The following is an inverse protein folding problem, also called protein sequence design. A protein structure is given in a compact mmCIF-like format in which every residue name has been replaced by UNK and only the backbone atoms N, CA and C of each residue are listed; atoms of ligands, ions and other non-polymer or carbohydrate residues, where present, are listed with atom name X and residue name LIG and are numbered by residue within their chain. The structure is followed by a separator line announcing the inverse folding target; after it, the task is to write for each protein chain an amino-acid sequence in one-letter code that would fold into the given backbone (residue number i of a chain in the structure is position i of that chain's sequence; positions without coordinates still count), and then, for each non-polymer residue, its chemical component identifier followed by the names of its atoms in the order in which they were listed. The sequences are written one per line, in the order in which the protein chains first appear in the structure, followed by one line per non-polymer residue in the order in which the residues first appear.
data_IF_380457826620
#
_entry.id   IF_380457826620
#
_cell.length_a   1.000
_cell.length_b   1.000
_cell.length_c   1.000
_cell.angle_alpha   90.00
_cell.angle_beta   90.00
_cell.angle_gamma   90.00
#
_symmetry.space_group_name_H-M   'P 1'
#
loop_
_entity.id
_entity.type
_entity.pdbx_description
1 polymer ?
#
# COMPACT_ATOMS: atom_id res chain seq x y z
N UNK A 1 -17.88 -19.22 10.80
CA UNK A 1 -17.59 -18.47 11.43
C UNK A 1 -18.09 -17.18 10.90
N UNK A 2 -18.36 -16.18 11.10
CA UNK A 2 -18.49 -14.43 9.94
C UNK A 2 -17.41 -13.63 10.28
N UNK A 3 -16.42 -13.56 9.40
CA UNK A 3 -15.53 -12.63 9.48
C UNK A 3 -16.21 -11.58 9.58
N UNK A 4 -15.33 -11.14 10.50
CA UNK A 4 -16.07 -9.65 10.83
C UNK A 4 -15.21 -8.71 9.59
N UNK A 5 -15.16 -8.18 8.87
CA UNK A 5 -14.42 -7.55 7.61
C UNK A 5 -14.42 -6.28 8.91
N UNK A 6 -13.43 -5.73 8.66
CA UNK A 6 -12.80 -4.71 8.96
C UNK A 6 -13.46 -3.50 7.95
N UNK A 7 -14.07 -2.59 8.52
CA UNK A 7 -14.30 -1.08 7.73
C UNK A 7 -13.37 -0.29 8.16
N UNK A 8 -12.81 0.63 7.18
CA UNK A 8 -11.95 1.91 7.45
C UNK A 8 -12.63 3.01 6.84
N UNK A 9 -12.92 4.21 7.63
CA UNK A 9 -13.34 5.55 7.08
C UNK A 9 -12.28 6.52 6.64
N UNK A 10 -11.81 6.60 5.54
CA UNK A 10 -11.45 7.32 4.89
C UNK A 10 -11.39 8.90 4.95
N UNK A 11 -10.66 9.71 5.68
CA UNK A 11 -11.21 11.04 6.12
C UNK A 11 -10.97 11.59 4.96
N UNK A 12 -11.68 12.56 4.20
CA UNK A 12 -11.56 13.87 3.04
C UNK A 12 -11.29 14.90 3.64
N UNK A 13 -10.07 15.03 2.78
CA UNK A 13 -9.02 16.37 3.40
C UNK A 13 -9.13 17.64 2.25
N UNK A 14 -9.14 19.17 2.07
CA UNK A 14 -8.60 19.76 1.03
C UNK A 14 -7.20 20.57 1.65
N UNK A 15 -6.40 20.82 -0.11
CA UNK A 15 -5.30 21.37 0.07
C UNK A 15 -5.67 22.32 -1.21
N UNK A 16 -4.71 23.62 -0.92
CA UNK A 16 -4.81 24.58 -2.13
C UNK A 16 -4.39 24.07 -3.61
N UNK A 17 -3.79 23.21 -3.78
CA UNK A 17 -3.14 22.59 -4.76
C UNK A 17 -4.31 21.03 -4.87
N UNK A 18 -4.63 20.44 -6.42
CA UNK A 18 -4.87 19.46 -6.74
C UNK A 18 -3.90 18.26 -6.81
N UNK A 19 -2.68 18.31 -6.82
CA UNK A 19 -1.27 17.92 -6.47
C UNK A 19 -0.22 18.40 -5.18
N UNK A 20 -0.52 18.49 -4.07
CA UNK A 20 0.14 19.15 -3.08
C UNK A 20 1.36 18.37 -2.90
N UNK A 21 2.36 19.32 -2.54
CA UNK A 21 4.10 18.54 -2.19
C UNK A 21 3.72 17.77 -1.12
N UNK A 22 4.58 16.54 -1.03
CA UNK A 22 4.43 15.72 0.04
C UNK A 22 4.42 15.55 1.58
N UNK A 23 5.79 17.10 1.38
CA UNK A 23 5.76 17.75 3.19
C UNK A 23 4.29 17.92 3.60
N UNK A 24 3.28 18.66 2.86
CA UNK A 24 1.88 19.31 3.01
C UNK A 24 1.05 17.92 3.31
N UNK A 25 1.47 17.01 2.12
CA UNK A 25 0.58 15.33 2.65
C UNK A 25 1.10 15.51 4.46
N UNK A 26 2.14 15.28 4.78
CA UNK A 26 2.49 14.45 5.78
C UNK A 26 1.97 15.60 7.19
N UNK A 27 2.08 16.74 6.71
CA UNK A 27 1.80 18.06 7.55
C UNK A 27 0.21 17.56 7.97
N UNK A 28 -0.43 17.54 6.67
CA UNK A 28 -1.89 17.45 6.95
C UNK A 28 -2.40 16.05 7.11
N UNK A 29 -1.54 15.17 7.19
CA UNK A 29 -1.73 14.14 8.69
C UNK A 29 -2.28 13.79 9.74
N UNK A 30 -1.04 14.92 9.98
CA UNK A 30 -1.42 15.17 11.90
C UNK A 30 -2.39 16.13 11.90
N UNK A 31 -2.09 17.53 11.22
CA UNK A 31 -3.38 18.48 11.36
C UNK A 31 -4.55 17.94 11.64
N UNK A 32 -5.00 17.24 10.41
CA UNK A 32 -6.23 16.26 10.39
C UNK A 32 -6.62 14.98 11.53
N UNK A 33 -5.53 14.55 12.12
CA UNK A 33 -5.64 14.14 13.13
C UNK A 33 -5.79 12.59 12.55
N UNK A 34 -5.42 12.15 11.49
CA UNK A 34 -5.65 11.09 10.89
C UNK A 34 -4.68 9.57 11.65
N UNK A 35 -5.64 8.70 12.33
CA UNK A 35 -5.29 7.74 12.65
C UNK A 35 -4.09 6.41 12.19
N UNK A 36 -3.40 5.83 12.82
CA UNK A 36 -2.49 4.95 12.56
C UNK A 36 -3.65 3.40 12.59
N UNK A 37 -3.38 2.70 11.80
CA UNK A 37 -3.85 1.65 11.83
C UNK A 37 -3.08 -0.06 11.74
N UNK A 38 -3.20 -0.62 12.75
CA UNK A 38 -2.32 -1.63 12.03
C UNK A 38 -2.00 -2.88 11.22
N UNK A 39 -0.93 -3.22 10.56
CA UNK A 39 -0.77 -3.90 10.03
C UNK A 39 -0.38 -5.29 10.57
N UNK A 40 -0.92 -6.35 11.27
CA UNK A 40 -0.42 -6.89 12.72
C UNK A 40 -1.10 -8.76 12.18
N UNK A 41 -1.59 -8.69 11.23
CA UNK A 41 -2.44 -9.94 11.32
C UNK A 41 -0.88 -11.01 10.92
N UNK A 42 -0.91 -11.94 11.20
CA UNK A 42 0.20 -13.24 11.03
C UNK A 42 -0.61 -14.19 10.88
N UNK A 43 -0.84 -14.34 9.41
CA UNK A 43 -2.09 -15.29 9.20
C UNK A 43 -1.34 -16.26 8.44
N UNK A 44 -0.26 -16.74 8.33
CA UNK A 44 0.41 -17.71 8.40
C UNK A 44 1.48 -18.61 9.36
N UNK A 45 1.81 -18.98 10.06
CA UNK A 45 1.87 -19.32 11.74
C UNK A 45 3.96 -20.07 11.44
N UNK A 46 4.08 -20.61 10.15
CA UNK A 46 5.30 -21.16 9.61
C UNK A 46 6.39 -19.41 9.76
N UNK A 47 5.74 -18.35 9.57
CA UNK A 47 6.40 -17.03 9.36
C UNK A 47 5.84 -16.04 10.56
N UNK A 48 6.19 -16.57 11.53
CA UNK A 48 6.19 -15.67 12.78
C UNK A 48 6.41 -14.69 13.30
N UNK A 49 7.77 -13.77 12.37
CA UNK A 49 8.06 -12.71 12.25
C UNK A 49 7.37 -11.23 12.27
N UNK A 50 7.09 -10.43 13.33
CA UNK A 50 5.99 -9.70 12.90
C UNK A 50 6.38 -8.20 13.39
N UNK A 51 7.53 -7.69 12.74
CA UNK A 51 7.74 -5.96 12.46
C UNK A 51 6.24 -5.53 12.74
N UNK A 52 6.86 -4.48 13.78
CA UNK A 52 5.78 -3.12 14.08
C UNK A 52 5.40 -2.42 12.29
N UNK A 53 4.43 -2.56 12.26
CA UNK A 53 3.93 -2.03 10.90
C UNK A 53 2.60 -1.20 11.33
N UNK A 54 2.30 0.53 10.65
CA UNK A 54 1.07 0.87 10.80
C UNK A 54 0.96 1.35 9.47
N UNK A 55 -0.27 1.86 8.91
CA UNK A 55 -0.37 2.59 7.94
C UNK A 55 -1.21 4.09 8.36
N UNK A 56 -1.51 4.51 7.57
CA UNK A 56 -2.84 5.98 8.13
C UNK A 56 -3.13 6.49 6.24
N UNK A 57 -4.11 6.82 6.10
CA UNK A 57 -5.11 6.86 4.62
C UNK A 57 -5.97 8.07 4.74
N UNK A 58 -5.45 9.24 3.62
CA UNK A 58 -6.65 10.39 3.53
C UNK A 58 -6.98 10.17 2.22
N UNK A 59 -7.75 11.58 1.68
CA UNK A 59 -8.03 11.30 0.10
C UNK A 59 -8.62 12.94 0.21
N UNK A 60 -8.38 13.37 -1.33
CA UNK A 60 -8.81 14.72 -1.59
C UNK A 60 -9.88 14.23 -2.93
N UNK A 61 -10.20 15.27 -3.23
CA UNK A 61 -10.52 15.09 -4.77
C UNK A 61 -10.10 14.36 -5.78
N UNK A 62 -8.97 14.74 -5.85
CA UNK A 62 -7.90 14.36 -7.01
C UNK A 62 -6.64 13.01 -6.45
N UNK A 63 -6.80 12.85 -5.20
CA UNK A 63 -5.65 12.22 -4.56
C UNK A 63 -5.94 10.74 -3.61
N UNK A 64 -5.50 10.01 -3.59
CA UNK A 64 -5.14 9.35 -2.44
C UNK A 64 -3.90 9.33 -1.60
N UNK A 65 -3.80 9.34 -0.65
CA UNK A 65 -2.36 9.62 0.25
C UNK A 65 -2.61 8.69 1.47
N UNK A 66 -1.48 7.87 1.49
CA UNK A 66 -1.13 6.84 2.31
C UNK A 66 0.44 7.55 3.16
N UNK A 67 0.10 6.63 3.90
CA UNK A 67 1.72 6.73 4.54
C UNK A 67 2.18 5.70 5.67
N UNK A 68 2.92 4.84 5.24
CA UNK A 68 3.33 3.93 6.50
C UNK A 68 4.68 4.05 7.34
N UNK A 69 3.97 3.76 8.40
CA UNK A 69 5.39 3.19 9.59
C UNK A 69 5.49 2.14 9.89
N UNK A 70 6.87 1.81 9.99
CA UNK A 70 7.76 0.31 10.24
C UNK A 70 8.66 0.80 10.78
N UNK A 71 8.56 0.14 11.76
CA UNK A 71 9.79 -0.78 12.64
C UNK A 71 10.19 -2.31 12.74
N UNK A 72 11.52 -2.29 12.61
CA UNK A 72 12.08 -3.54 12.27
C UNK A 72 13.52 -3.91 12.37
N UNK A 73 13.87 -5.68 12.88
CA UNK A 73 15.13 -5.71 12.74
C UNK A 73 15.44 -6.02 11.77
N UNK A 74 16.55 -4.98 10.77
CA UNK A 74 16.68 -5.12 9.43
C UNK A 74 16.37 -4.14 8.47
N UNK A 75 16.80 -3.50 7.62
CA UNK A 75 15.88 -3.42 6.28
C UNK A 75 16.54 -3.76 4.69
N UNK A 76 15.93 -3.57 3.86
CA UNK A 76 16.68 -4.35 2.52
C UNK A 76 16.03 -3.57 1.57
N UNK A 77 16.78 -2.85 0.61
CA UNK A 77 16.67 -2.41 -0.50
C UNK A 77 17.89 -2.45 -2.05
N UNK A 78 17.21 -3.16 -2.40
CA UNK A 78 18.12 -4.00 -3.97
C UNK A 78 17.61 -3.72 -5.39
N UNK A 79 16.64 -2.93 -4.95
CA UNK A 79 15.77 -1.83 -6.44
C UNK A 79 15.86 -0.17 -5.63
N UNK A 80 16.52 0.40 -6.31
CA UNK A 80 16.45 1.58 -6.55
C UNK A 80 15.59 2.37 -7.93
N UNK A 81 15.19 1.67 -8.86
CA UNK A 81 14.43 2.23 -9.56
C UNK A 81 12.80 1.36 -9.84
N UNK A 82 11.75 1.70 -10.44
CA UNK A 82 10.56 0.81 -10.74
C UNK A 82 10.68 -0.37 -11.85
N UNK A 83 11.73 0.07 -13.10
CA UNK A 83 11.83 -0.69 -13.85
C UNK A 83 12.24 -2.20 -13.88
N UNK A 84 12.00 -2.89 -13.48
CA UNK A 84 12.31 -4.78 -13.41
C UNK A 84 12.42 -4.99 -12.31
N UNK A 85 11.82 -3.63 -11.13
CA UNK A 85 11.68 -4.38 -9.88
C UNK A 85 10.92 -5.26 -9.47
N UNK A 86 11.22 -6.04 -8.29
CA UNK A 86 10.40 -7.36 -7.19
C UNK A 86 10.78 -6.28 -6.06
N UNK A 87 9.82 -5.98 -5.64
CA UNK A 87 9.91 -5.47 -4.15
C UNK A 87 9.55 -6.39 -3.36
N UNK A 88 8.82 -7.28 -3.44
CA UNK A 88 8.49 -7.95 -2.69
C UNK A 88 9.39 -9.25 -1.77
N UNK A 89 10.96 -8.66 -2.52
CA UNK A 89 12.11 -9.59 -2.14
C UNK A 89 12.67 -8.88 -1.36
N UNK A 90 12.11 -7.04 -1.20
CA UNK A 90 13.20 -6.62 -0.42
C UNK A 90 12.00 -6.31 1.19
N UNK A 91 12.31 -4.96 2.07
CA UNK A 91 11.42 -4.83 2.90
C UNK A 91 10.11 -3.86 1.89
N UNK A 92 9.21 -4.65 2.03
CA UNK A 92 8.32 -3.92 0.98
C UNK A 92 6.89 -3.91 1.72
N UNK A 93 6.20 -2.61 1.63
CA UNK A 93 4.57 -2.61 2.01
C UNK A 93 3.81 -2.47 0.77
N UNK A 94 2.68 -2.55 0.92
CA UNK A 94 1.49 -2.93 -0.49
C UNK A 94 0.42 -2.46 -0.43
N UNK A 95 -0.21 -1.90 -0.89
CA UNK A 95 -1.67 -1.44 -0.91
C UNK A 95 -2.61 -2.01 -2.46
N UNK A 96 -3.35 -2.70 -2.18
CA UNK A 96 -4.29 -3.17 -2.69
C UNK A 96 -5.79 -2.63 -2.58
N UNK A 97 -6.46 -2.35 -3.79
CA UNK A 97 -7.72 -1.76 -4.30
C UNK A 97 -8.80 -2.08 -5.30
N UNK A 98 -9.81 -2.43 -5.28
CA UNK A 98 -10.82 -2.49 -5.93
C UNK A 98 -11.75 -1.19 -5.86
N UNK A 99 -11.34 -0.43 -6.98
CA UNK A 99 -11.58 0.79 -7.17
C UNK A 99 -12.51 0.90 -7.68
N UNK A 100 -13.44 -0.10 -8.23
CA UNK A 100 -14.89 -0.18 -8.86
C UNK A 100 -15.53 -1.20 -8.05
N UNK A 101 -17.08 -1.09 -8.21
CA UNK A 101 -17.93 -2.28 -7.97
C UNK A 101 -18.49 -3.06 -9.38
N UNK A 102 -17.92 -2.48 -10.29
CA UNK A 102 -18.02 -3.10 -11.55
C UNK A 102 -17.49 -4.87 -12.27
N UNK A 103 -16.74 -4.74 -11.30
CA UNK A 103 -15.37 -6.45 -11.31
C UNK A 103 -15.07 -6.49 -10.03
N UNK A 104 -14.71 -7.70 -10.22
CA UNK A 104 -13.40 -7.85 -9.11
C UNK A 104 -11.93 -7.59 -9.24
N UNK A 105 -11.59 -6.79 -9.93
CA UNK A 105 -10.47 -6.66 -10.74
C UNK A 105 -9.46 -5.18 -9.79
N UNK A 106 -8.49 -5.89 -9.61
CA UNK A 106 -7.63 -4.84 -8.34
C UNK A 106 -6.61 -4.25 -8.62
N UNK A 107 -6.10 -3.04 -8.33
CA UNK A 107 -4.42 -2.78 -8.01
C UNK A 107 -3.78 -2.87 -7.68
N UNK A 108 -2.56 -3.47 -7.37
CA UNK A 108 -1.34 -4.13 -6.47
C UNK A 108 -0.94 -2.87 -6.95
N UNK A 109 -0.53 -1.97 -5.62
CA UNK A 109 0.60 -1.56 -5.17
C UNK A 109 1.63 -1.59 -4.35
N UNK A 110 2.91 -2.31 -4.99
CA UNK A 110 3.59 -3.00 -3.73
C UNK A 110 5.13 -1.67 -3.68
N UNK A 111 5.30 -1.50 -2.88
CA UNK A 111 6.89 -0.38 -2.92
C UNK A 111 7.48 -0.74 -1.80
N UNK A 112 8.96 -1.29 -2.11
CA UNK A 112 9.79 -1.36 -1.39
C UNK A 112 9.92 -0.05 0.10
N UNK A 113 11.07 -0.29 0.69
CA UNK A 113 11.03 0.84 1.36
C UNK A 113 11.96 1.92 1.51
N UNK A 114 12.11 2.28 0.11
CA UNK A 114 12.78 3.08 -0.56
C UNK A 114 11.77 4.11 -1.53
N UNK A 115 10.42 3.40 -1.57
CA UNK A 115 9.76 3.74 -2.61
C UNK A 115 10.06 3.53 -4.06
N UNK A 116 10.12 2.11 -4.20
CA UNK A 116 10.26 1.79 -5.94
C UNK A 116 9.54 0.73 -5.57
N UNK A 117 8.89 0.60 -6.92
CA UNK A 117 8.32 -1.02 -6.97
C UNK A 117 7.12 -0.96 -7.89
N UNK A 118 5.92 -1.17 -7.58
CA UNK A 118 5.13 -1.87 -9.19
C UNK A 118 3.85 -1.68 -9.09
N UNK A 119 3.35 -1.10 -9.86
CA UNK A 119 1.41 -1.28 -9.85
C UNK A 119 0.91 -2.20 -11.42
N UNK A 120 0.13 -3.25 -10.45
CA UNK A 120 -0.64 -4.11 -11.70
C UNK A 120 -1.97 -3.77 -11.06
N UNK A 121 -2.47 -4.99 -12.58
CA UNK A 121 -4.29 -4.59 -11.97
C UNK A 121 -4.50 -6.11 -13.20
N UNK A 122 -5.65 -6.20 -12.33
CA UNK A 122 -6.11 -7.06 -13.17
C UNK A 122 -6.67 -8.25 -12.21
N UNK A 123 -7.77 -9.29 -12.19
CA UNK A 123 -9.06 -10.03 -11.47
C UNK A 123 -8.07 -10.71 -10.33
N UNK A 124 -6.85 -11.35 -10.76
CA UNK A 124 -6.20 -12.30 -9.90
C UNK A 124 -5.23 -12.55 -10.17
N UNK A 125 -3.80 -13.25 -9.52
CA UNK A 125 -2.27 -13.49 -9.45
C UNK A 125 -1.67 -13.43 -11.22
N UNK A 126 -2.67 -14.49 -11.78
CA UNK A 126 -2.30 -15.03 -13.12
C UNK A 126 -2.35 -14.05 -14.30
N UNK A 127 -3.72 -13.19 -14.07
CA UNK A 127 -4.25 -12.66 -15.34
C UNK A 127 -4.49 -11.48 -14.98
N UNK A 128 -3.76 -10.73 -13.92
CA UNK A 128 -3.11 -8.99 -13.94
C UNK A 128 -1.74 -9.01 -15.00
N UNK A 129 -1.79 -7.51 -15.08
CA UNK A 129 -1.08 -7.29 -15.62
C UNK A 129 0.43 -5.69 -14.99
N UNK A 130 1.53 -5.90 -15.85
CA UNK A 130 2.00 -4.70 -14.83
C UNK A 130 1.49 -2.86 -15.50
N UNK A 131 1.05 -2.46 -14.97
CA UNK A 131 0.75 -0.91 -15.83
C UNK A 131 2.20 -0.75 -16.00
N UNK A 132 1.94 0.41 -17.04
CA UNK A 132 3.22 0.91 -18.01
C UNK A 132 4.00 1.75 -16.85
N UNK A 133 4.95 1.84 -17.01
CA UNK A 133 6.22 3.32 -16.21
C UNK A 133 5.15 4.24 -16.90
N UNK A 134 4.90 4.89 -16.90
CA UNK A 134 3.75 6.07 -17.23
C UNK A 134 3.16 6.61 -16.63
N UNK A 135 2.15 5.02 -15.66
CA UNK A 135 1.47 4.94 -15.12
C UNK A 135 1.99 4.97 -13.50
N UNK A 136 2.68 4.55 -13.12
CA UNK A 136 3.50 3.80 -11.65
C UNK A 136 4.53 5.56 -11.41
N UNK A 137 4.85 6.06 -12.43
CA UNK A 137 5.50 7.37 -12.17
C UNK A 137 4.91 8.54 -11.63
N UNK A 138 3.25 8.42 -12.45
CA UNK A 138 2.66 9.52 -11.23
C UNK A 138 2.13 9.33 -9.65
N UNK A 139 2.61 8.20 -9.21
CA UNK A 139 3.02 8.31 -8.11
C UNK A 139 3.49 8.49 -7.53
N UNK A 140 3.33 9.81 -6.42
CA UNK A 140 4.49 10.71 -5.77
C UNK A 140 5.52 9.86 -4.44
N UNK A 141 6.08 9.28 -4.46
CA UNK A 141 6.52 8.63 -3.43
C UNK A 141 7.69 9.31 -2.70
N UNK A 142 7.93 9.37 -1.34
CA UNK A 142 9.35 10.12 -0.09
C UNK A 142 9.44 9.19 0.98
N UNK A 143 10.61 8.58 0.85
CA UNK A 143 10.88 7.68 2.07
C UNK A 143 12.04 8.51 3.16
N UNK A 144 11.77 8.08 4.10
CA UNK A 144 13.04 8.44 5.07
C UNK A 144 14.08 7.58 5.21
N UNK A 145 14.52 6.69 4.59
CA UNK A 145 15.37 5.98 4.19
C UNK A 145 16.23 6.68 2.55
N UNK A 146 15.55 7.75 2.09
CA UNK A 146 15.82 8.27 0.75
C UNK A 146 15.23 7.11 -0.12
N UNK A 147 15.69 7.87 -1.40
CA UNK A 147 15.29 6.59 -2.65
C UNK A 147 16.21 5.68 -3.39
N UNK A 148 17.84 6.09 -3.02
CA UNK A 148 18.97 4.87 -3.58
C UNK A 148 18.66 3.42 -2.55
N UNK A 149 18.79 2.49 -3.50
CA UNK A 149 18.78 0.98 -3.07
C UNK A 149 20.58 1.26 -2.17
N UNK A 150 19.81 0.15 -1.25
CA UNK A 150 21.60 0.18 -0.01
C UNK A 150 21.92 -1.59 -0.03
N UNK A 151 21.27 -2.09 -0.18
CA UNK A 151 20.99 -3.79 -0.32
C UNK A 151 20.81 -4.19 1.38
N UNK A 152 21.50 -4.60 1.77
CA UNK A 152 21.07 -4.77 3.33
C UNK A 152 21.17 -3.76 4.59
N UNK A 153 20.32 -3.14 5.93
CA UNK A 153 20.99 -2.72 6.65
C UNK A 153 20.81 -3.68 7.68
N UNK A 154 21.22 -4.37 8.61
CA UNK A 154 21.57 -4.62 10.08
C UNK A 154 20.94 -4.16 11.19
N UNK A 155 20.18 -4.37 12.25
CA UNK A 155 20.23 -3.71 13.63
C UNK A 155 18.93 -3.29 12.90
N UNK A 156 17.92 -2.46 14.49
CA UNK A 156 16.98 -2.05 14.25
C UNK A 156 16.55 -0.68 13.92
N UNK A 157 15.56 -0.40 12.91
CA UNK A 157 15.62 0.22 11.61
C UNK A 157 14.41 0.86 11.96
N UNK A 158 13.87 2.35 11.69
CA UNK A 158 13.19 2.56 11.41
C UNK A 158 12.46 3.43 10.22
N UNK A 159 11.28 3.49 9.62
CA UNK A 159 10.79 4.37 8.11
C UNK A 159 9.37 4.51 8.17
N UNK A 160 9.55 5.66 7.62
CA UNK A 160 8.18 6.15 7.22
C UNK A 160 8.06 6.35 5.54
N UNK A 161 7.20 5.64 4.84
CA UNK A 161 7.42 5.99 3.28
C UNK A 161 5.61 6.83 3.20
N UNK A 162 5.54 8.01 2.71
CA UNK A 162 4.79 8.83 2.25
C UNK A 162 4.21 8.58 0.85
N UNK A 163 2.88 8.34 0.33
CA UNK A 163 2.81 8.06 -1.16
C UNK A 163 1.63 8.89 -1.31
N UNK A 164 1.60 9.81 -2.72
CA UNK A 164 0.31 10.11 -3.10
C UNK A 164 0.09 9.76 -4.48
N UNK A 165 -1.38 9.34 -4.30
CA UNK A 165 -1.75 8.58 -5.94
C UNK A 165 -2.97 9.25 -6.35
N UNK A 166 -2.78 9.82 -7.52
CA UNK A 166 -3.75 10.22 -8.40
C UNK A 166 -5.03 9.01 -8.85
N UNK A 167 -5.73 10.00 -8.69
CA UNK A 167 -7.22 8.88 -8.98
C UNK A 167 -7.09 8.46 -10.43
N UNK A 168 -6.63 9.33 -11.45
CA UNK A 168 -6.17 8.96 -13.05
C UNK A 168 -5.43 7.85 -12.93
N UNK A 169 -4.94 7.04 -11.94
CA UNK A 169 -3.90 5.94 -11.53
C UNK A 169 -4.89 4.69 -11.74
N UNK A 170 -6.39 5.07 -11.33
CA UNK A 170 -7.24 4.02 -11.87
C UNK A 170 -8.16 3.67 -12.60
N UNK A 171 -7.57 4.76 -14.13
CA UNK A 171 -8.47 4.99 -15.13
C UNK A 171 -8.58 3.38 -16.31
N UNK A 172 -8.20 2.13 -15.80
CA UNK A 172 -8.42 1.24 -16.59
C UNK A 172 -9.83 0.54 -15.64
N UNK A 173 -9.39 0.73 -14.31
CA UNK A 173 -11.18 0.18 -13.85
C UNK A 173 -11.73 0.79 -14.17
N UNK A 174 -12.05 2.66 -14.63
CA UNK A 174 -12.88 3.19 -14.33
C UNK A 174 -12.72 4.13 -14.84
N UNK A 175 -12.48 4.68 -16.63
CA UNK A 175 -12.07 5.64 -17.11
C UNK A 175 -13.04 6.91 -16.62
N UNK A 176 -14.42 6.81 -15.78
CA UNK A 176 -14.74 8.35 -15.39
C UNK A 176 -14.86 7.85 -13.78
N UNK A 177 -14.27 7.80 -13.54
CA UNK A 177 -13.63 7.68 -12.03
C UNK A 177 -13.66 9.62 -11.75
N UNK A 178 -14.23 10.09 -11.01
CA UNK A 178 -14.60 11.42 -10.75
C UNK A 178 -14.26 11.91 -9.89
N UNK A 179 -14.44 11.14 -8.11
CA UNK A 179 -13.89 10.76 -7.44
C UNK A 179 -14.45 9.91 -6.74
N UNK A 180 -13.23 9.35 -5.25
CA UNK A 180 -13.77 8.48 -4.51
C UNK A 180 -14.79 8.92 -3.40
N UNK A 181 -15.01 10.23 -3.10
CA UNK A 181 -15.73 10.47 -1.87
C UNK A 181 -17.69 9.95 -1.76
N UNK A 182 -17.98 9.07 -1.11
CA UNK A 182 -19.22 8.83 -0.91
C UNK A 182 -19.37 7.07 -1.40
N UNK A 183 -17.91 6.30 -1.92
CA UNK A 183 -17.95 5.14 -2.23
C UNK A 183 -17.47 4.35 -1.08
N UNK A 184 -18.27 3.03 -0.79
CA UNK A 184 -17.16 1.60 -0.53
C UNK A 184 -16.80 0.95 -1.22
N UNK A 185 -15.59 0.69 -0.97
CA UNK A 185 -14.52 -0.74 -1.67
C UNK A 185 -14.07 -1.16 -1.10
N UNK A 186 -13.37 -1.97 -1.46
CA UNK A 186 -12.16 -2.85 -1.33
C UNK A 186 -10.76 -3.34 -1.08
N UNK A 187 -10.42 -3.00 0.09
CA UNK A 187 -8.92 -3.24 0.04
C UNK A 187 -8.09 -4.14 1.23
N UNK A 188 -7.01 -4.08 0.84
CA UNK A 188 -6.15 -4.65 1.86
C UNK A 188 -4.71 -3.90 1.89
N UNK A 189 -4.15 -3.84 2.98
CA UNK A 189 -2.71 -3.46 3.05
C UNK A 189 -1.66 -4.30 3.83
N UNK A 190 -0.50 -4.33 3.33
CA UNK A 190 0.79 -5.52 3.88
C UNK A 190 1.77 -4.70 4.02
N UNK A 191 2.36 -5.79 4.88
CA UNK A 191 4.12 -5.89 4.75
C UNK A 191 4.95 -6.97 4.09
N UNK A 192 5.32 -7.30 3.05
CA UNK A 192 6.27 -8.65 3.28
C UNK A 192 7.93 -8.39 3.08
N UNK A 193 8.66 -9.29 3.25
CA UNK A 193 10.31 -9.52 2.70
C UNK A 193 10.56 -10.97 2.25
N UNK A 194 10.19 -11.23 1.16
CA UNK A 194 10.62 -12.44 0.76
C UNK A 194 11.89 -12.97 1.39
N UNK A 195 12.82 -11.74 0.57
CA UNK A 195 14.34 -11.99 0.57
C UNK A 195 15.10 -11.66 1.60
N UNK A 196 14.41 -11.17 3.01
CA UNK A 196 15.05 -10.73 3.85
C UNK A 196 15.58 -11.89 5.06
N UNK A 197 16.28 -11.34 6.07
CA UNK A 197 16.61 -12.39 7.19
C UNK A 197 15.56 -13.08 7.67
N UNK A 198 14.57 -12.71 8.01
CA UNK A 198 13.52 -13.00 8.05
C UNK A 198 12.73 -13.03 7.44
N UNK A 199 11.86 -13.92 6.48
CA UNK A 199 10.43 -13.36 5.51
C UNK A 199 9.45 -13.75 6.46
N UNK A 200 8.73 -12.34 5.88
CA UNK A 200 7.90 -12.18 6.55
C UNK A 200 6.17 -11.68 5.66
N UNK A 201 5.31 -11.82 6.37
CA UNK A 201 3.78 -11.57 5.49
C UNK A 201 2.99 -11.03 6.47
N UNK A 202 2.79 -9.85 6.43
CA UNK A 202 1.48 -9.27 7.19
C UNK A 202 0.66 -8.54 6.75
N UNK A 203 -0.71 -8.94 7.18
CA UNK A 203 -1.87 -8.07 6.49
C UNK A 203 -2.89 -7.28 7.57
N UNK A 204 -3.43 -5.98 7.09
CA UNK A 204 -4.42 -5.74 7.83
C UNK A 204 -5.64 -6.03 8.42
N UNK A 205 -6.25 -6.50 6.70
CA UNK A 205 -7.45 -7.32 7.12
C UNK A 205 -6.83 -8.86 7.04
N UNK A 206 -7.17 -9.62 8.08
CA UNK A 206 -7.08 -11.45 7.62
C UNK A 206 -7.38 -12.33 6.63
N UNK A 207 -6.46 -12.50 6.38
CA UNK A 207 -6.54 -13.79 4.90
C UNK A 207 -6.49 -15.70 5.67
N UNK A 208 -7.19 -15.87 4.88
CA UNK A 208 -7.87 -17.57 5.21
C UNK A 208 -7.21 -18.62 4.28
N UNK A 209 -5.99 -18.35 3.73
CA UNK A 209 -5.22 -18.94 2.53
C UNK A 209 -4.43 -20.40 3.28
N UNK A 210 -3.92 -21.36 2.72
CA UNK A 210 -3.70 -22.25 3.39
C UNK A 210 -1.87 -21.69 3.36
N UNK A 211 -1.32 -20.99 2.73
CA UNK A 211 0.00 -20.69 2.00
C UNK A 211 0.00 -18.99 2.02
N UNK A 212 1.06 -18.16 2.08
CA UNK A 212 0.85 -16.99 1.85
C UNK A 212 0.91 -16.53 0.40
N UNK A 213 -0.73 -15.53 0.39
CA UNK A 213 -1.26 -15.34 -0.64
C UNK A 213 -1.49 -13.95 -0.62
N UNK A 214 -1.52 -12.53 -0.83
CA UNK A 214 -1.83 -11.21 -0.76
C UNK A 214 -2.92 -11.32 -1.86
N UNK A 215 -2.73 -12.18 -2.96
CA UNK A 215 -3.78 -11.69 -4.16
C UNK A 215 -4.95 -12.68 -4.26
N UNK A 216 -5.91 -11.96 -3.18
CA UNK A 216 -6.76 -13.10 -2.88
C UNK A 216 -8.17 -11.90 -2.17
N UNK A 217 -8.49 -11.35 -2.84
CA UNK A 217 -9.68 -10.34 -3.52
C UNK A 217 -10.45 -9.97 -2.37
N UNK A 218 -11.09 -11.59 -2.16
CA UNK A 218 -12.34 -12.17 -1.23
C UNK A 218 -11.83 -11.97 0.29
N UNK A 219 -10.36 -11.41 0.70
CA UNK A 219 -10.16 -11.54 1.91
C UNK A 219 -9.90 -9.97 2.12
N UNK A 220 -10.32 -9.28 1.06
CA UNK A 220 -9.94 -7.14 1.27
C UNK A 220 -11.40 -7.01 2.43
N UNK A 221 -10.52 -6.68 3.07
CA UNK A 221 -11.74 -5.03 3.57
C UNK A 221 -12.54 -4.77 2.99
N UNK A 222 -13.32 -3.49 3.92
CA UNK A 222 -14.36 -2.55 3.24
C UNK A 222 -13.52 -1.24 3.84
N UNK A 223 -13.14 -0.23 2.88
CA UNK A 223 -13.01 0.93 3.01
C UNK A 223 -13.97 1.95 2.53
N UNK A 224 -14.47 3.19 3.51
CA UNK A 224 -15.17 4.09 2.81
C UNK A 224 -14.67 5.36 2.82
N UNK A 225 -14.77 6.11 1.46
CA UNK A 225 -14.36 7.55 1.47
C UNK A 225 -15.52 8.59 1.67
N UNK A 226 -14.94 9.45 2.79
CA UNK A 226 -16.01 10.10 3.24
C UNK A 226 -16.17 11.15 1.70
#
# INVERSE_FOLDING_TARGET
MKLLLMTLIVTKVAFSSPEPALSDVKAKFDEAGIAWNAIDQVNWPEFPYKPEVQFRIMHSETEIYLQFHVRENGARATFGQDAGSRPWTDDCVEFFLIPSDRDSSYYNLELNCVGHGILNYGPNRNERHRCGDEVISQIRRESTLGSEAFGTLEGPQEWTLTVAIPKRVYAQADLNLTSFSGRTVRANFYKCGDDTAVPHFLSWNPIGTPKPNFHTPEWFGEITFE
#
